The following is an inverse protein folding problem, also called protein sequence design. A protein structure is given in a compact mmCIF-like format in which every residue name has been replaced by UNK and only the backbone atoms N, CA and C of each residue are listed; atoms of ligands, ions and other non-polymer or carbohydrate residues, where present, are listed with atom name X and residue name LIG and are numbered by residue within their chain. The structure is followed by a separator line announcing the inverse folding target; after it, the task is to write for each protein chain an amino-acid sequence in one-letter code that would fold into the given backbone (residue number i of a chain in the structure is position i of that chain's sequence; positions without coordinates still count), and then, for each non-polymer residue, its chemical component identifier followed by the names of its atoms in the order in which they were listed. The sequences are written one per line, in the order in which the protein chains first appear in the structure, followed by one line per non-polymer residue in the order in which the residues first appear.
data_IF_158664334361
#
_entry.id   IF_158664334361
#
_cell.length_a   1.000
_cell.length_b   1.000
_cell.length_c   1.000
_cell.angle_alpha   90.00
_cell.angle_beta   90.00
_cell.angle_gamma   90.00
#
_symmetry.space_group_name_H-M   'P 1'
#
loop_
_entity.id
_entity.type
_entity.pdbx_description
1 polymer ?
#
# COMPACT_ATOMS: atom_id res chain seq x y z
N UNK A 1 5.81 12.56 3.77
CA UNK A 1 5.93 11.94 2.33
C UNK A 1 7.17 12.26 1.41
N UNK A 2 7.89 13.49 1.64
CA UNK A 2 8.64 14.12 0.39
C UNK A 2 10.11 13.26 0.19
N UNK A 3 10.47 12.96 1.39
CA UNK A 3 11.73 12.08 1.34
C UNK A 3 11.98 10.60 0.75
N UNK A 4 10.73 9.79 1.22
CA UNK A 4 11.13 8.58 1.10
C UNK A 4 10.58 8.18 -0.59
N UNK A 5 9.50 9.33 -1.17
CA UNK A 5 9.03 9.29 -2.37
C UNK A 5 10.43 9.53 -3.49
N UNK A 6 11.24 10.05 -3.14
CA UNK A 6 12.82 10.32 -3.52
C UNK A 6 13.16 9.61 -3.98
N UNK A 7 13.79 9.14 -2.45
CA UNK A 7 14.27 7.94 -2.06
C UNK A 7 14.03 6.59 -3.21
N UNK A 8 12.50 6.57 -3.65
CA UNK A 8 12.06 4.96 -4.04
C UNK A 8 12.52 5.20 -5.87
N UNK A 9 12.16 6.73 -6.09
CA UNK A 9 11.97 7.11 -7.67
C UNK A 9 13.79 6.52 -8.13
N UNK A 10 14.62 7.26 -6.77
CA UNK A 10 16.41 6.97 -7.44
C UNK A 10 16.89 5.83 -7.35
N UNK A 11 15.87 5.01 -6.42
CA UNK A 11 16.44 3.51 -6.78
C UNK A 11 15.67 2.67 -7.78
N UNK A 12 14.76 3.07 -8.30
CA UNK A 12 13.88 2.56 -9.16
C UNK A 12 14.76 2.74 -10.65
N UNK A 13 14.97 3.64 -10.71
CA UNK A 13 16.07 4.54 -12.26
C UNK A 13 16.75 3.78 -12.10
N UNK A 14 17.73 3.47 -10.85
CA UNK A 14 19.17 3.36 -10.89
C UNK A 14 19.32 1.64 -10.99
N UNK A 15 18.35 0.73 -10.78
CA UNK A 15 18.11 -0.85 -10.33
C UNK A 15 16.77 -1.15 -10.89
N UNK A 16 16.48 -1.47 -11.82
CA UNK A 16 15.32 -2.17 -12.40
C UNK A 16 14.68 -3.82 -11.47
N UNK A 17 15.92 -4.20 -10.83
CA UNK A 17 15.92 -4.95 -9.88
C UNK A 17 15.93 -4.40 -8.74
N UNK A 18 15.16 -3.82 -7.72
CA UNK A 18 14.97 -3.87 -6.58
C UNK A 18 14.46 -5.30 -6.16
N UNK A 19 15.79 -5.30 -5.02
CA UNK A 19 14.82 -6.96 -4.18
C UNK A 19 14.17 -5.99 -3.42
N UNK A 20 12.54 -5.87 -3.62
CA UNK A 20 11.63 -5.34 -2.46
C UNK A 20 11.42 -6.64 -1.76
N UNK A 21 11.74 -6.68 -0.10
CA UNK A 21 11.66 -7.24 0.55
C UNK A 21 10.01 -7.17 1.19
N UNK A 22 9.24 -7.73 0.76
CA UNK A 22 7.42 -7.84 1.09
C UNK A 22 7.27 -8.43 1.91
N UNK A 23 6.46 -8.27 3.17
CA UNK A 23 5.97 -9.20 3.94
C UNK A 23 4.52 -8.77 4.12
N UNK A 24 3.52 -9.44 4.70
CA UNK A 24 2.09 -9.51 4.83
C UNK A 24 2.12 -10.43 6.46
N UNK A 25 1.67 -9.67 7.04
CA UNK A 25 1.57 -9.70 8.45
C UNK A 25 0.15 -10.03 8.67
N UNK A 26 -0.20 -10.79 9.36
CA UNK A 26 -1.29 -11.13 9.77
C UNK A 26 -1.49 -10.62 11.29
N UNK A 27 -2.50 -9.79 11.90
CA UNK A 27 -2.70 -9.59 13.32
C UNK A 27 -3.54 -10.10 13.72
N UNK A 28 -3.49 -10.87 14.65
CA UNK A 28 -4.43 -12.43 14.73
C UNK A 28 -5.38 -11.83 15.96
N UNK A 29 -5.16 -10.74 16.51
CA UNK A 29 -6.10 -9.77 18.10
C UNK A 29 -6.97 -8.58 17.11
N UNK A 30 -6.42 -7.75 15.90
CA UNK A 30 -6.73 -6.85 15.16
C UNK A 30 -7.54 -6.79 14.58
N UNK A 31 -7.58 -7.43 13.80
CA UNK A 31 -8.59 -7.79 12.13
C UNK A 31 -8.40 -7.25 11.07
N UNK A 32 -6.74 -7.11 11.37
CA UNK A 32 -5.93 -6.07 9.99
C UNK A 32 -4.52 -7.04 10.00
N UNK A 33 -4.64 -7.17 8.09
CA UNK A 33 -3.34 -7.28 7.40
C UNK A 33 -2.45 -6.53 7.00
N UNK A 34 -1.39 -6.18 7.72
CA UNK A 34 -0.24 -5.26 7.67
C UNK A 34 0.71 -5.44 6.53
N UNK A 35 0.64 -4.86 5.23
CA UNK A 35 1.80 -4.87 4.20
C UNK A 35 2.81 -4.10 4.63
N UNK A 36 4.10 -4.45 4.81
CA UNK A 36 5.26 -4.20 5.06
C UNK A 36 6.79 -3.91 3.80
N UNK A 37 6.89 -3.25 3.92
CA UNK A 37 7.75 -2.90 2.20
C UNK A 37 9.31 -2.35 3.14
N UNK A 38 10.02 -3.70 2.81
CA UNK A 38 11.59 -2.92 3.81
C UNK A 38 11.31 -2.90 4.76
N UNK A 39 10.35 -3.85 5.75
CA UNK A 39 10.25 -3.67 6.93
C UNK A 39 9.43 -2.46 7.50
N UNK A 40 8.92 -1.52 6.89
CA UNK A 40 8.02 -0.34 7.21
C UNK A 40 6.97 -0.84 6.67
N UNK A 41 5.89 -0.44 7.55
CA UNK A 41 4.41 -0.66 7.48
C UNK A 41 4.00 0.55 6.17
N UNK A 42 3.34 -0.01 5.57
CA UNK A 42 2.91 1.02 3.88
C UNK A 42 1.84 1.29 3.76
N UNK A 43 0.79 -0.18 4.15
CA UNK A 43 -0.52 -0.51 3.87
C UNK A 43 -1.31 -1.31 5.32
N UNK A 44 -2.55 -0.82 5.59
CA UNK A 44 -3.33 -1.93 6.57
C UNK A 44 -4.76 -2.04 5.69
N UNK A 45 -4.97 -3.04 5.67
CA UNK A 45 -5.97 -4.02 5.15
C UNK A 45 -6.86 -4.74 6.34
N UNK A 46 -7.99 -3.59 6.44
CA UNK A 46 -8.63 -4.32 7.52
C UNK A 46 -10.24 -3.05 7.82
N UNK A 47 -11.33 -3.91 9.04
CA UNK A 47 -12.28 -3.15 9.32
C UNK A 47 -12.10 -1.60 10.19
N UNK A 48 -10.91 -1.63 10.89
CA UNK A 48 -10.49 -0.51 11.56
C UNK A 48 -9.44 0.52 11.01
N UNK A 49 -9.59 2.03 10.94
CA UNK A 49 -8.58 2.90 10.39
C UNK A 49 -7.71 2.63 11.52
N UNK A 50 -6.32 2.88 10.61
CA UNK A 50 -4.93 3.34 11.64
C UNK A 50 -5.14 4.76 11.95
N UNK A 51 -4.44 4.63 12.81
CA UNK A 51 -4.27 6.13 13.69
C UNK A 51 -3.25 6.90 12.72
N UNK A 52 -2.31 6.41 11.92
CA UNK A 52 -1.43 7.32 11.48
C UNK A 52 -2.11 7.65 9.94
N UNK A 53 -1.99 8.57 9.03
CA UNK A 53 -2.31 9.05 8.00
C UNK A 53 -0.91 9.17 6.73
N UNK A 54 0.10 8.64 7.21
CA UNK A 54 0.87 8.09 6.37
C UNK A 54 1.00 6.81 5.91
N UNK A 55 -0.20 5.71 6.58
CA UNK A 55 -0.75 4.29 6.09
C UNK A 55 -1.90 4.63 5.45
N UNK A 56 -1.39 4.00 3.89
CA UNK A 56 -2.61 3.92 3.24
C UNK A 56 -3.65 2.40 3.71
N UNK A 57 -5.06 2.81 4.01
CA UNK A 57 -6.15 2.45 4.90
C UNK A 57 -7.29 1.74 3.57
N UNK A 58 -7.47 0.22 3.22
CA UNK A 58 -8.19 -0.44 2.39
C UNK A 58 -9.33 -0.46 2.38
N UNK A 59 -9.85 -0.72 3.47
CA UNK A 59 -11.21 -0.57 4.14
C UNK A 59 -11.74 -1.44 4.19
N UNK A 60 -12.28 -2.42 5.06
CA UNK A 60 -13.10 -3.79 4.62
C UNK A 60 -11.58 -5.33 4.87
N UNK A 61 -11.93 -6.07 5.20
CA UNK A 61 -10.88 -7.04 5.17
C UNK A 61 -11.60 -8.82 4.74
N UNK A 62 -11.10 -9.06 3.43
CA UNK A 62 -11.20 -10.21 3.03
C UNK A 62 -10.31 -11.09 3.17
N UNK A 63 -9.95 -12.66 3.28
CA UNK A 63 -8.87 -12.87 3.03
C UNK A 63 -8.21 -12.98 1.12
N UNK A 64 -9.49 -13.03 0.52
CA UNK A 64 -9.83 -13.20 -0.93
C UNK A 64 -8.79 -11.87 -1.58
N UNK A 65 -9.10 -10.58 -0.78
CA UNK A 65 -8.66 -9.20 -0.81
C UNK A 65 -6.52 -9.33 -1.02
N UNK A 66 -6.74 -9.41 0.18
CA UNK A 66 -5.11 -9.81 0.75
C UNK A 66 -4.64 -10.47 -0.26
N UNK A 67 -5.25 -11.66 -0.47
CA UNK A 67 -4.04 -12.57 -1.73
C UNK A 67 -3.99 -12.00 -3.03
N UNK A 68 -5.10 -11.13 -3.62
CA UNK A 68 -4.90 -10.62 -4.53
C UNK A 68 -4.24 -9.07 -5.07
N UNK A 69 -4.28 -8.29 -3.91
CA UNK A 69 -3.34 -7.37 -3.62
C UNK A 69 -1.99 -7.59 -3.30
N UNK A 70 -1.54 -8.77 -2.51
CA UNK A 70 -0.28 -9.72 -2.55
C UNK A 70 0.36 -10.00 -3.84
N UNK A 71 -0.75 -10.76 -4.48
CA UNK A 71 -0.26 -11.34 -5.97
C UNK A 71 0.49 -10.33 -6.94
N UNK A 72 -0.69 -8.87 -7.12
CA UNK A 72 -0.41 -8.14 -7.80
C UNK A 72 0.94 -7.11 -7.48
N UNK A 73 1.45 -6.74 -6.57
CA UNK A 73 2.42 -6.11 -6.20
C UNK A 73 3.98 -6.92 -6.20
N UNK A 74 3.33 -8.35 -6.25
CA UNK A 74 4.70 -9.21 -6.48
C UNK A 74 4.65 -9.38 -8.43
N UNK A 75 3.46 -9.97 -8.93
CA UNK A 75 3.77 -9.52 -10.30
C UNK A 75 4.48 -7.95 -11.00
N UNK A 76 3.72 -7.15 -10.63
CA UNK A 76 4.05 -5.85 -10.62
C UNK A 76 5.87 -5.77 -10.68
N UNK A 77 6.39 -6.29 -9.27
CA UNK A 77 7.70 -6.10 -9.02
C UNK A 77 8.46 -6.93 -9.64
N UNK A 78 8.15 -8.08 -9.56
CA UNK A 78 8.87 -9.05 -10.85
C UNK A 78 8.77 -9.08 -12.30
N UNK A 79 7.54 -7.99 -12.77
CA UNK A 79 7.71 -7.44 -14.08
C UNK A 79 8.61 -6.44 -14.05
N UNK A 80 9.70 -5.79 -13.20
CA UNK A 80 10.82 -4.39 -12.89
C UNK A 80 9.58 -3.14 -13.10
N UNK A 81 8.32 -2.86 -12.42
CA UNK A 81 7.54 -2.22 -13.19
C UNK A 81 8.11 -1.30 -11.60
N UNK A 82 8.77 0.00 -12.30
CA UNK A 82 9.35 1.00 -11.34
C UNK A 82 8.40 1.71 -10.55
N UNK A 83 6.89 1.16 -10.55
CA UNK A 83 5.42 2.18 -9.94
C UNK A 83 5.38 3.62 -11.40
N UNK A 84 4.47 3.95 -11.86
CA UNK A 84 4.22 5.43 -12.01
C UNK A 84 3.35 6.37 -11.23
N UNK A 85 4.02 7.66 -10.64
CA UNK A 85 3.23 9.01 -10.08
C UNK A 85 2.22 9.16 -11.09
N UNK A 86 1.61 9.49 -11.31
CA UNK A 86 0.16 10.00 -12.16
C UNK A 86 -0.04 8.84 -13.79
N UNK A 87 -0.18 7.92 -13.63
CA UNK A 87 -0.36 7.20 -15.22
C UNK A 87 -1.60 6.72 -15.03
N UNK A 88 -2.60 6.28 -13.72
CA UNK A 88 -3.37 6.27 -13.93
C UNK A 88 -4.41 7.17 -13.79
N UNK A 89 -4.30 8.44 -12.84
CA UNK A 89 -4.85 9.61 -12.56
C UNK A 89 -3.93 10.74 -12.74
N UNK A 90 -4.47 11.97 -12.83
CA UNK A 90 -3.58 12.79 -12.57
C UNK A 90 -3.69 13.97 -11.19
N UNK A 91 -4.67 13.59 -11.01
CA UNK A 91 -5.05 14.05 -9.29
C UNK A 91 -3.66 12.86 -8.24
N UNK A 92 -3.04 13.71 -7.45
CA UNK A 92 -2.46 12.99 -6.29
C UNK A 92 -3.46 12.63 -5.17
N UNK A 93 -3.18 10.98 -4.77
CA UNK A 93 -3.77 10.60 -3.90
C UNK A 93 -3.94 10.79 -2.46
N UNK A 94 -5.26 11.53 -2.18
CA UNK A 94 -5.19 11.62 -0.40
C UNK A 94 -6.06 10.94 0.55
N UNK A 95 -5.63 10.36 1.43
CA UNK A 95 -6.06 9.41 2.08
C UNK A 95 -6.90 10.13 3.16
N UNK A 96 -6.85 11.15 3.19
CA UNK A 96 -8.13 11.77 3.89
C UNK A 96 -9.22 11.61 3.64
N UNK A 97 -9.52 11.74 1.82
CA UNK A 97 -10.86 12.05 1.11
C UNK A 97 -11.10 10.48 0.61
N UNK A 98 -10.08 9.58 1.16
CA UNK A 98 -10.00 8.12 0.72
C UNK A 98 -11.19 7.63 2.10
N UNK A 99 -10.46 7.67 3.27
CA UNK A 99 -11.07 7.34 4.40
C UNK A 99 -12.63 8.19 4.48
N UNK A 100 -12.53 9.25 4.02
CA UNK A 100 -14.02 9.90 4.51
C UNK A 100 -15.21 9.47 3.49
N UNK A 101 -14.73 8.49 2.04
CA UNK A 101 -15.32 7.92 1.32
C UNK A 101 -15.92 6.56 1.73
N UNK A 102 -14.52 6.28 2.53
CA UNK A 102 -14.53 4.35 3.20
C UNK A 102 -15.79 4.19 4.33
N UNK A 103 -15.81 5.68 4.86
CA UNK A 103 -16.47 5.51 6.35
C UNK A 103 -17.85 6.19 5.67
N UNK A 104 -18.07 7.00 4.53
CA UNK A 104 -20.02 7.00 4.48
C UNK A 104 -20.29 6.28 3.93
N UNK A 105 -19.47 5.02 3.32
CA UNK A 105 -20.18 3.78 2.71
C UNK A 105 -20.37 3.29 3.58
N UNK A 106 -19.95 3.11 5.00
CA UNK A 106 -20.59 2.48 6.34
C UNK A 106 -21.50 2.70 6.75
N UNK A 107 -22.34 3.90 6.18
CA UNK A 107 -23.50 4.38 7.34
C UNK A 107 -25.03 4.08 6.71
#
# INVERSE_FOLDING_TARGET
MRGIRKGLLSATDSNPRINVVFESVREDDSGFTSLKFMGVEGAVIGTSEPPDMDILWLGKETQDLVQEITKSIVELATAGYPGCSGCVDDIEWSESIWRDMVLKDRV
#
